data_IF_039429179793
#
_entry.id   IF_039429179793
#
_cell.length_a   1.000
_cell.length_b   1.000
_cell.length_c   1.000
_cell.angle_alpha   90.00
_cell.angle_beta   90.00
_cell.angle_gamma   90.00
#
_symmetry.space_group_name_H-M   'P 1'
#
loop_
_entity.id
_entity.type
_entity.pdbx_description
1 polymer ?
#
# COMPACT_ATOMS: atom_id res chain seq x y z
N UNK A 1 19.48 49.80 -22.30
CA UNK A 1 18.64 49.14 -22.36
C UNK A 1 17.35 49.57 -21.21
N UNK A 2 16.33 49.43 -21.29
CA UNK A 2 14.67 49.30 -20.72
C UNK A 2 14.53 48.52 -20.13
N UNK A 3 14.28 47.68 -19.23
CA UNK A 3 12.81 47.29 -18.69
C UNK A 3 12.25 47.62 -17.61
N UNK A 4 11.16 47.74 -17.68
CA UNK A 4 10.19 48.60 -16.51
C UNK A 4 9.93 47.47 -15.72
N UNK A 5 9.97 47.60 -14.46
CA UNK A 5 9.02 46.49 -13.40
C UNK A 5 8.60 47.44 -12.67
N UNK A 6 6.94 47.95 -12.72
CA UNK A 6 6.43 48.73 -11.90
C UNK A 6 5.21 47.11 -11.31
N UNK A 7 5.30 46.71 -9.89
CA UNK A 7 5.06 46.81 -8.70
C UNK A 7 4.13 47.99 -8.22
N UNK A 8 2.68 47.89 -7.80
CA UNK A 8 1.45 48.75 -7.36
C UNK A 8 0.61 47.90 -7.02
N UNK A 9 -0.63 46.78 -6.36
CA UNK A 9 -0.20 47.36 -4.53
C UNK A 9 -1.41 46.74 -4.34
N UNK A 10 -1.44 46.52 -3.02
CA UNK A 10 -2.67 46.62 -1.93
C UNK A 10 -2.16 46.02 -0.28
N UNK A 11 -1.69 46.34 0.29
CA UNK A 11 -2.55 47.10 1.84
C UNK A 11 -3.72 46.39 2.02
N UNK A 12 -3.25 45.68 3.63
CA UNK A 12 -4.00 45.41 4.60
C UNK A 12 -4.46 46.77 5.61
N UNK A 13 -5.44 47.25 5.33
CA UNK A 13 -5.96 48.36 6.70
C UNK A 13 -5.89 47.71 7.91
N UNK A 14 -5.31 47.86 8.89
CA UNK A 14 -5.36 47.56 10.15
C UNK A 14 -5.78 49.18 10.65
N UNK A 15 -7.13 49.33 10.97
CA UNK A 15 -7.46 50.48 11.72
C UNK A 15 -7.46 50.12 13.38
N UNK A 16 -6.34 50.90 13.86
CA UNK A 16 -7.09 51.15 15.73
C UNK A 16 -7.47 52.66 16.00
N UNK A 17 -7.91 52.80 16.70
CA UNK A 17 -8.50 53.99 17.68
C UNK A 17 -8.84 55.14 17.42
N UNK A 18 -10.09 55.34 18.08
CA UNK A 18 -10.31 56.25 18.79
C UNK A 18 -10.95 55.85 20.32
N UNK A 19 -10.47 56.90 21.22
CA UNK A 19 -10.78 56.59 23.14
C UNK A 19 -11.72 58.12 22.84
N UNK A 20 -12.32 58.49 23.61
CA UNK A 20 -13.32 59.33 24.18
C UNK A 20 -13.23 58.68 25.94
N UNK A 21 -12.24 59.61 26.70
CA UNK A 21 -12.28 59.67 28.23
C UNK A 21 -13.52 60.22 28.62
N UNK A 22 -14.49 60.05 29.52
CA UNK A 22 -15.11 60.65 30.52
C UNK A 22 -14.59 59.84 31.56
N UNK A 23 -14.13 60.76 32.53
CA UNK A 23 -13.90 59.92 33.89
C UNK A 23 -15.49 59.50 35.26
N UNK A 24 -15.26 58.48 35.99
CA UNK A 24 -15.34 59.00 37.47
C UNK A 24 -14.97 57.51 38.21
N UNK A 25 -14.62 58.03 39.95
CA UNK A 25 -14.00 57.14 40.25
C UNK A 25 -14.79 55.70 41.01
N UNK A 26 -13.03 54.63 40.84
CA UNK A 26 -13.96 53.60 42.35
C UNK A 26 -14.57 52.47 42.46
N UNK A 27 -14.06 51.31 41.90
CA UNK A 27 -14.60 50.44 42.79
C UNK A 27 -13.82 49.06 42.12
N UNK A 28 -12.21 48.43 42.87
CA UNK A 28 -11.70 47.80 42.48
C UNK A 28 -12.25 46.09 42.95
N UNK A 29 -13.01 46.00 41.71
CA UNK A 29 -13.59 44.14 41.76
C UNK A 29 -12.48 43.77 40.50
N UNK A 30 -11.87 42.85 41.41
CA UNK A 30 -10.62 42.01 40.06
C UNK A 30 -11.51 41.29 39.13
N UNK A 31 -11.40 41.26 37.46
CA UNK A 31 -12.09 40.51 36.97
C UNK A 31 -11.05 39.06 37.10
N UNK A 32 -12.06 38.06 37.77
CA UNK A 32 -11.81 36.54 37.50
C UNK A 32 -11.16 36.08 36.15
N UNK A 33 -10.04 35.96 36.24
CA UNK A 33 -9.07 35.10 34.52
C UNK A 33 -10.23 33.90 34.45
N UNK A 34 -10.80 34.46 33.49
CA UNK A 34 -11.31 32.82 32.53
C UNK A 34 -9.83 32.39 32.06
N UNK A 35 -9.65 30.91 32.71
CA UNK A 35 -9.13 30.14 32.61
C UNK A 35 -8.90 29.07 31.06
N UNK A 36 -8.50 30.09 30.10
CA UNK A 36 -8.03 29.12 28.83
C UNK A 36 -7.50 28.04 29.26
N UNK A 37 -8.12 26.97 29.94
CA UNK A 37 -7.29 25.91 29.62
C UNK A 37 -8.08 24.60 30.24
N UNK A 38 -8.48 24.39 29.21
CA UNK A 38 -9.58 22.94 28.83
C UNK A 38 -9.65 22.63 26.80
N UNK A 39 -8.76 23.05 26.18
CA UNK A 39 -9.14 23.11 24.54
C UNK A 39 -9.00 20.86 24.75
N UNK A 40 -9.76 20.10 25.37
CA UNK A 40 -9.33 18.66 25.18
C UNK A 40 -9.65 18.44 24.22
N UNK A 41 -8.62 17.82 23.46
CA UNK A 41 -8.22 16.98 22.06
C UNK A 41 -9.74 15.89 22.13
N UNK A 42 -10.95 16.32 21.78
CA UNK A 42 -11.78 15.33 21.26
C UNK A 42 -11.31 15.03 19.89
N UNK A 43 -11.44 13.98 19.75
CA UNK A 43 -11.12 13.69 18.20
C UNK A 43 -12.81 13.84 17.65
N UNK A 44 -12.59 14.61 16.47
CA UNK A 44 -13.62 15.31 15.76
C UNK A 44 -14.43 14.00 15.51
N UNK A 45 -15.53 13.29 15.97
CA UNK A 45 -17.00 12.37 15.76
C UNK A 45 -17.53 13.24 14.53
N UNK A 46 -17.66 12.40 12.88
CA UNK A 46 -18.05 12.38 12.30
C UNK A 46 -20.02 12.61 12.04
N UNK A 47 -20.94 13.20 12.28
CA UNK A 47 -22.00 12.40 12.15
C UNK A 47 -22.66 12.36 11.14
N UNK A 48 -23.79 11.44 11.13
CA UNK A 48 -24.12 10.58 9.60
C UNK A 48 -25.02 12.21 8.99
N UNK A 49 -25.56 13.10 9.61
CA UNK A 49 -26.76 13.88 9.07
C UNK A 49 -25.44 15.02 8.36
N UNK A 50 -24.31 15.21 9.13
CA UNK A 50 -23.15 16.13 8.16
C UNK A 50 -22.77 15.65 6.88
N UNK A 51 -22.41 13.95 7.29
CA UNK A 51 -21.74 13.30 5.96
C UNK A 51 -22.99 13.19 4.86
N UNK A 52 -24.23 13.46 5.20
CA UNK A 52 -25.56 13.43 4.26
C UNK A 52 -25.54 14.68 3.08
N UNK A 53 -25.07 15.79 4.64
CA UNK A 53 -25.63 17.41 3.70
C UNK A 53 -24.08 17.49 3.01
N UNK A 54 -22.87 17.30 3.42
CA UNK A 54 -22.09 17.30 2.26
C UNK A 54 -21.49 16.45 1.32
N UNK A 55 -22.45 14.87 1.09
CA UNK A 55 -23.36 14.43 -0.44
C UNK A 55 -24.25 15.03 -0.79
N UNK A 56 -24.78 15.62 -0.38
CA UNK A 56 -25.21 16.36 -1.02
C UNK A 56 -24.77 17.68 -1.87
N UNK A 57 -24.24 18.25 -1.26
CA UNK A 57 -23.31 19.15 -1.73
C UNK A 57 -22.51 19.18 -2.86
N UNK A 58 -21.73 17.44 -2.74
CA UNK A 58 -20.70 17.36 -3.63
C UNK A 58 -21.23 16.57 -4.74
N UNK A 59 -22.56 15.94 -4.57
CA UNK A 59 -23.54 15.23 -5.36
C UNK A 59 -22.92 13.93 -5.32
N UNK A 60 -21.40 13.44 -5.04
CA UNK A 60 -21.06 12.21 -4.51
C UNK A 60 -20.59 11.97 -3.41
N UNK A 61 -20.75 10.49 -2.29
CA UNK A 61 -19.97 10.00 -1.40
C UNK A 61 -18.84 10.05 -0.97
N UNK A 62 -18.14 9.96 -1.94
CA UNK A 62 -16.38 9.77 -2.18
C UNK A 62 -16.00 10.91 -2.46
N UNK A 63 -16.66 11.76 -3.12
CA UNK A 63 -16.15 13.74 -3.50
C UNK A 63 -16.10 14.56 -1.72
N UNK A 64 -17.61 14.10 -1.14
CA UNK A 64 -17.69 14.36 0.10
C UNK A 64 -16.56 14.21 0.96
N UNK A 65 -16.21 12.25 1.21
CA UNK A 65 -15.31 11.81 1.77
C UNK A 65 -13.73 12.38 1.49
N UNK A 66 -13.13 12.19 0.20
CA UNK A 66 -12.25 13.22 -0.26
C UNK A 66 -11.83 13.93 0.78
N UNK A 67 -13.20 15.43 0.38
CA UNK A 67 -13.48 16.38 0.95
C UNK A 67 -12.81 16.64 2.50
N UNK A 68 -13.80 15.79 3.28
CA UNK A 68 -13.97 16.10 4.53
C UNK A 68 -11.97 14.98 4.89
N UNK A 69 -11.16 14.11 4.34
CA UNK A 69 -10.35 13.69 4.68
C UNK A 69 -9.14 14.53 4.40
N UNK A 70 -9.20 15.64 3.58
CA UNK A 70 -8.36 16.81 3.04
C UNK A 70 -8.57 17.64 3.99
N UNK A 71 -9.49 18.46 4.74
CA UNK A 71 -9.55 19.13 6.05
C UNK A 71 -9.98 18.69 7.25
N UNK A 72 -9.92 16.93 7.40
CA UNK A 72 -9.58 16.56 9.05
C UNK A 72 -9.06 15.38 9.19
N UNK A 73 -8.10 15.37 8.22
CA UNK A 73 -7.42 13.69 7.79
C UNK A 73 -6.75 12.72 9.64
N UNK A 74 -6.84 13.50 10.53
CA UNK A 74 -7.03 12.76 11.80
C UNK A 74 -7.85 12.12 12.46
N UNK A 75 -9.60 12.74 11.00
CA UNK A 75 -10.77 11.80 11.87
C UNK A 75 -10.66 10.73 10.69
N UNK A 76 -9.97 10.33 9.71
CA UNK A 76 -10.09 9.48 9.02
C UNK A 76 -11.18 8.11 9.03
N UNK A 77 -10.84 7.60 9.99
CA UNK A 77 -11.48 6.44 10.70
C UNK A 77 -12.50 6.80 10.62
N UNK A 78 -13.15 7.54 11.40
CA UNK A 78 -14.79 8.22 11.54
C UNK A 78 -15.34 8.21 10.24
N UNK A 79 -14.60 9.12 9.50
CA UNK A 79 -15.17 9.45 8.17
C UNK A 79 -15.67 8.27 7.25
N UNK A 80 -14.43 7.72 6.97
CA UNK A 80 -14.55 6.24 6.66
C UNK A 80 -15.66 5.02 6.83
N UNK A 81 -15.56 5.22 7.94
CA UNK A 81 -16.55 4.13 8.48
C UNK A 81 -18.09 4.69 8.61
N UNK A 82 -17.99 6.18 9.08
CA UNK A 82 -19.76 6.61 8.89
C UNK A 82 -20.36 6.34 7.48
N UNK A 83 -19.49 6.84 6.29
CA UNK A 83 -19.41 6.87 4.85
C UNK A 83 -19.77 5.27 4.61
N UNK A 84 -19.14 4.16 4.98
CA UNK A 84 -20.09 2.88 4.45
C UNK A 84 -20.77 2.75 5.01
N UNK A 85 -21.16 3.05 6.29
CA UNK A 85 -22.83 2.41 7.00
C UNK A 85 -23.60 3.57 6.38
N UNK A 86 -23.40 4.50 5.65
CA UNK A 86 -24.15 5.23 5.62
C UNK A 86 -24.72 5.00 3.86
N UNK A 87 -23.70 4.95 2.92
CA UNK A 87 -23.42 4.47 1.49
C UNK A 87 -22.73 3.04 1.00
N UNK A 88 -23.71 2.05 1.88
CA UNK A 88 -22.29 0.58 1.58
C UNK A 88 -22.45 0.57 0.54
N UNK A 89 -23.53 0.61 -0.57
CA UNK A 89 -23.47 0.08 -2.18
C UNK A 89 -22.45 1.31 -3.18
N UNK A 90 -21.71 2.32 -2.41
CA UNK A 90 -20.83 3.05 -3.00
C UNK A 90 -19.58 2.72 -2.56
N UNK A 91 -19.74 1.98 -2.14
CA UNK A 91 -18.42 1.42 -1.22
C UNK A 91 -16.75 1.47 -2.04
N UNK A 92 -16.72 1.11 -3.54
CA UNK A 92 -15.71 1.21 -4.63
C UNK A 92 -15.28 2.75 -4.14
N UNK A 93 -16.46 3.58 -4.49
CA UNK A 93 -15.87 5.07 -4.74
C UNK A 93 -15.83 5.73 -3.43
N UNK A 94 -16.14 5.41 -2.08
CA UNK A 94 -15.50 6.11 -0.65
C UNK A 94 -13.97 5.51 -0.50
N UNK A 95 -13.70 3.88 -0.83
CA UNK A 95 -12.61 3.30 -0.31
C UNK A 95 -11.58 4.36 -1.38
N UNK A 96 -12.42 4.20 -2.80
CA UNK A 96 -10.98 4.97 -3.59
C UNK A 96 -10.40 6.43 -3.52
N UNK A 97 -12.08 7.38 -2.60
CA UNK A 97 -11.56 8.15 -2.54
C UNK A 97 -11.23 8.61 -1.31
N UNK A 98 -10.95 7.80 -0.26
CA UNK A 98 -10.31 8.06 1.06
C UNK A 98 -8.87 7.39 1.23
N UNK A 99 -8.53 6.71 0.20
CA UNK A 99 -7.18 6.28 0.17
C UNK A 99 -6.43 7.19 -1.02
N UNK A 100 -7.16 7.52 -2.04
CA UNK A 100 -6.13 8.79 -3.15
C UNK A 100 -6.22 10.29 -2.03
N UNK A 101 -6.67 10.21 -0.97
CA UNK A 101 -6.66 11.60 -0.42
C UNK A 101 -5.71 11.12 0.79
N UNK A 102 -5.78 10.07 1.09
CA UNK A 102 -4.97 9.92 2.36
C UNK A 102 -4.24 8.49 1.87
N UNK A 103 -2.72 8.31 1.22
CA UNK A 103 -1.95 6.92 0.80
C UNK A 103 -1.69 6.32 2.32
N UNK A 104 -0.60 7.09 3.05
CA UNK A 104 -0.62 6.34 4.05
C UNK A 104 -1.30 5.82 4.92
N UNK A 105 -2.90 6.11 5.07
CA UNK A 105 -4.02 5.62 5.73
C UNK A 105 -4.50 4.22 5.49
N UNK A 106 -3.86 3.49 4.03
CA UNK A 106 -4.31 2.65 3.47
C UNK A 106 -5.04 1.24 4.27
N UNK A 107 -3.86 0.99 4.80
CA UNK A 107 -4.44 -0.05 5.67
C UNK A 107 -5.23 0.11 7.23
N UNK A 108 -5.68 1.26 7.28
CA UNK A 108 -7.02 1.45 8.46
C UNK A 108 -8.07 1.44 7.38
N UNK A 109 -7.88 2.51 6.32
CA UNK A 109 -8.98 2.50 5.33
C UNK A 109 -9.73 0.68 5.12
N UNK A 110 -8.74 -0.01 4.66
CA UNK A 110 -9.26 -1.39 4.53
C UNK A 110 -9.59 -2.18 5.28
N UNK A 111 -8.80 -1.83 6.50
CA UNK A 111 -9.53 -2.80 7.18
C UNK A 111 -10.75 -2.21 8.47
N UNK A 112 -11.16 -0.95 8.19
CA UNK A 112 -12.18 -0.67 8.52
C UNK A 112 -13.89 -1.30 7.27
N UNK A 113 -12.67 -1.31 6.08
CA UNK A 113 -14.20 -1.90 4.74
C UNK A 113 -14.02 -3.28 5.16
N UNK A 114 -13.18 -3.92 5.23
CA UNK A 114 -13.17 -5.72 5.54
C UNK A 114 -14.27 -6.01 6.59
N UNK A 115 -13.74 -5.17 8.08
CA UNK A 115 -14.49 -5.60 9.51
C UNK A 115 -16.01 -5.33 8.93
N UNK A 116 -16.39 -3.95 8.19
CA UNK A 116 -17.66 -4.19 7.96
C UNK A 116 -18.26 -4.99 7.34
N UNK A 117 -17.78 -5.96 6.85
CA UNK A 117 -18.68 -6.91 5.40
C UNK A 117 -19.16 -6.37 4.76
N UNK A 118 -19.17 -5.34 4.25
CA UNK A 118 -19.92 -4.73 3.16
C UNK A 118 -19.90 -5.10 1.68
N UNK A 119 -19.20 -6.11 1.24
CA UNK A 119 -18.67 -6.94 0.04
C UNK A 119 -17.44 -7.68 -0.06
N UNK A 120 -17.31 -8.73 -0.87
CA UNK A 120 -16.22 -9.47 -0.76
C UNK A 120 -15.00 -8.59 -0.65
N UNK A 121 -14.27 -8.98 -0.09
CA UNK A 121 -12.44 -8.25 0.94
C UNK A 121 -11.43 -8.64 -0.17
N UNK A 122 -11.72 -9.05 -1.79
CA UNK A 122 -11.19 -8.91 -2.94
C UNK A 122 -11.39 -7.77 -3.58
N UNK A 123 -12.70 -7.16 -3.82
CA UNK A 123 -12.98 -6.03 -4.30
C UNK A 123 -12.70 -5.18 -3.82
N UNK A 124 -13.02 -5.12 -2.11
CA UNK A 124 -12.08 -3.77 -1.63
C UNK A 124 -10.51 -4.02 -1.56
N UNK A 125 -10.10 -4.74 -1.59
CA UNK A 125 -8.34 -4.54 -1.79
C UNK A 125 -7.95 -4.24 -3.26
N UNK A 126 -8.71 -4.47 -3.95
CA UNK A 126 -8.59 -4.18 -5.17
C UNK A 126 -8.73 -2.63 -5.57
N UNK A 127 -10.05 -2.30 -5.18
CA UNK A 127 -10.41 -1.12 -4.96
C UNK A 127 -9.25 -0.27 -4.17
N UNK A 128 -8.99 -0.45 -2.99
CA UNK A 128 -7.61 0.19 -2.78
C UNK A 128 -6.42 0.07 -3.48
N UNK A 129 -5.91 -0.70 -3.94
CA UNK A 129 -4.88 -1.05 -4.91
C UNK A 129 -4.95 0.05 -6.24
N UNK A 130 -5.75 0.09 -7.00
CA UNK A 130 -6.04 0.79 -7.72
C UNK A 130 -6.25 2.56 -8.23
N UNK A 131 -6.38 2.82 -6.09
CA UNK A 131 -6.80 4.22 -5.72
C UNK A 131 -5.23 4.78 -5.49
N UNK A 132 -4.25 3.63 -4.90
CA UNK A 132 -3.05 4.00 -4.89
C UNK A 132 -2.08 2.39 -4.96
N UNK A 133 -0.87 2.12 -5.87
CA UNK A 133 -0.67 1.01 -6.31
C UNK A 133 0.85 1.26 -5.02
N UNK A 134 1.24 2.25 -4.84
CA UNK A 134 2.40 1.96 -3.94
C UNK A 134 2.27 1.53 -2.82
N UNK A 135 1.14 1.28 -2.19
CA UNK A 135 0.86 0.42 -0.88
C UNK A 135 0.24 -0.48 -0.61
N UNK A 136 0.21 -1.50 -2.08
CA UNK A 136 -0.58 -2.47 -2.20
C UNK A 136 0.05 -4.04 -1.22
N UNK A 137 1.41 -3.97 -0.96
CA UNK A 137 1.91 -4.72 0.06
C UNK A 137 1.47 -4.45 1.36
N UNK A 138 0.61 -3.20 2.16
CA UNK A 138 0.54 -2.82 3.01
C UNK A 138 -1.09 -2.82 2.88
N UNK A 139 -1.46 -2.86 1.90
CA UNK A 139 -3.09 -2.93 2.26
C UNK A 139 -3.65 -4.64 2.03
N UNK A 140 -2.60 -5.32 1.32
CA UNK A 140 -2.75 -7.11 1.38
C UNK A 140 -2.66 -7.46 2.60
N UNK A 141 -1.56 -7.11 3.22
CA UNK A 141 -1.22 -7.70 4.54
C UNK A 141 -2.01 -7.27 5.65
N UNK A 142 -2.60 -5.87 5.27
CA UNK A 142 -3.76 -5.30 6.39
C UNK A 142 -5.39 -6.12 6.16
N UNK A 143 -5.13 -6.52 4.92
CA UNK A 143 -6.63 -6.95 4.46
C UNK A 143 -6.84 -8.80 4.49
N UNK A 144 -5.55 -9.34 4.70
CA UNK A 144 -5.11 -10.40 5.04
C UNK A 144 -5.21 -11.03 6.78
N UNK A 145 -4.87 -9.87 7.50
CA UNK A 145 -5.16 -9.84 8.83
C UNK A 145 -6.43 -9.58 9.34
N UNK A 146 -7.15 -8.80 8.62
CA UNK A 146 -9.04 -9.05 8.92
C UNK A 146 -9.57 -10.14 8.52
N UNK A 147 -9.68 -10.46 7.48
CA UNK A 147 -9.66 -11.43 6.72
C UNK A 147 -9.07 -12.62 6.65
N UNK A 148 -8.45 -13.61 7.67
CA UNK A 148 -7.51 -14.34 7.08
C UNK A 148 -8.25 -15.68 6.30
N UNK A 149 -9.34 -16.32 6.04
CA UNK A 149 -9.80 -16.63 5.59
C UNK A 149 -10.00 -17.14 3.66
N UNK A 150 -9.38 -15.39 3.56
CA UNK A 150 -9.94 -14.42 2.01
C UNK A 150 -8.41 -14.70 1.66
N UNK A 151 -7.13 -15.22 2.07
CA UNK A 151 -5.52 -14.97 1.94
C UNK A 151 -5.09 -15.12 1.13
N UNK A 152 -5.59 -15.88 0.18
CA UNK A 152 -5.24 -16.61 -1.18
C UNK A 152 -5.89 -15.45 -2.46
N UNK A 153 -6.89 -15.32 -2.27
CA UNK A 153 -7.71 -14.50 -2.99
C UNK A 153 -7.22 -12.95 -2.94
N UNK A 154 -7.05 -12.33 -1.57
CA UNK A 154 -6.12 -10.91 -1.86
C UNK A 154 -4.75 -11.39 -1.79
N UNK A 155 -3.99 -12.59 -2.10
CA UNK A 155 -2.64 -12.54 -2.40
C UNK A 155 -2.90 -12.68 -3.84
N UNK A 156 -3.89 -13.12 -4.49
CA UNK A 156 -4.31 -13.40 -6.10
C UNK A 156 -4.27 -11.71 -6.41
N UNK A 157 -5.20 -11.03 -6.10
CA UNK A 157 -5.50 -10.28 -6.55
C UNK A 157 -4.40 -8.98 -6.08
N UNK A 158 -3.70 -8.84 -5.06
CA UNK A 158 -2.92 -8.08 -4.63
C UNK A 158 -1.55 -7.63 -5.96
N UNK A 159 -0.88 -9.81 -5.91
CA UNK A 159 0.20 -9.84 -7.15
C UNK A 159 -0.70 -9.53 -8.72
N UNK A 160 -1.61 -9.66 -9.30
CA UNK A 160 -2.29 -9.52 -10.53
C UNK A 160 -2.98 -8.06 -10.69
N UNK A 161 -3.17 -7.66 -9.56
CA UNK A 161 -3.53 -6.04 -9.89
C UNK A 161 -2.38 -5.06 -10.09
N UNK A 162 -1.10 -5.13 -9.32
CA UNK A 162 0.09 -4.85 -8.88
C UNK A 162 1.67 -5.88 -9.32
N UNK A 163 1.30 -6.12 -10.50
CA UNK A 163 2.65 -7.28 -10.89
C UNK A 163 4.06 -6.98 -10.30
N UNK A 164 4.25 -5.23 -10.99
CA UNK A 164 5.25 -4.59 -10.54
C UNK A 164 6.47 -4.49 -9.20
N UNK A 165 5.21 -4.76 -8.35
CA UNK A 165 5.17 -4.96 -6.79
C UNK A 165 5.70 -6.17 -6.52
N UNK A 166 5.19 -7.05 -7.21
CA UNK A 166 5.19 -8.24 -6.38
C UNK A 166 6.25 -9.28 -5.68
N UNK A 167 7.48 -8.82 -6.18
CA UNK A 167 8.69 -8.75 -5.23
C UNK A 167 8.29 -8.54 -3.40
N UNK A 168 8.14 -7.21 -3.55
CA UNK A 168 7.77 -6.35 -2.20
C UNK A 168 6.49 -6.98 -1.44
N UNK A 169 5.52 -7.42 -2.30
CA UNK A 169 3.67 -7.94 -1.76
C UNK A 169 4.35 -9.34 -1.28
N UNK A 170 5.33 -10.42 -1.87
CA UNK A 170 5.50 -11.57 -1.53
C UNK A 170 6.44 -11.30 -0.35
N UNK A 171 7.74 -10.32 0.29
CA UNK A 171 8.81 -9.97 0.89
C UNK A 171 7.69 -9.51 2.51
N UNK A 172 6.47 -8.86 2.44
CA UNK A 172 5.88 -8.22 3.35
C UNK A 172 4.85 -9.46 4.21
N UNK A 173 4.21 -10.01 2.78
CA UNK A 173 3.16 -11.03 2.86
C UNK A 173 4.21 -12.08 3.82
N UNK A 174 5.42 -13.08 3.10
CA UNK A 174 6.16 -13.84 3.85
C UNK A 174 6.59 -13.62 5.61
N UNK A 175 7.02 -12.22 5.17
CA UNK A 175 7.43 -11.89 6.71
C UNK A 175 5.97 -11.72 7.86
N UNK A 176 5.33 -11.55 7.27
CA UNK A 176 3.95 -11.66 8.36
C UNK A 176 3.00 -13.04 8.47
N UNK A 177 3.20 -13.46 7.84
CA UNK A 177 3.04 -15.41 7.37
C UNK A 177 4.39 -16.17 6.62
N UNK A 178 5.44 -16.61 7.72
CA UNK A 178 6.40 -17.64 7.48
C UNK A 178 5.64 -18.58 7.84
N UNK A 179 4.90 -19.44 7.92
CA UNK A 179 4.32 -20.64 8.03
C UNK A 179 3.66 -20.78 7.06
N UNK A 180 3.68 -19.57 5.55
CA UNK A 180 3.15 -19.88 4.48
C UNK A 180 3.59 -19.52 3.16
N UNK A 181 5.34 -19.83 3.61
CA UNK A 181 6.00 -19.21 2.63
C UNK A 181 5.91 -20.35 1.04
N UNK A 182 5.86 -21.15 1.37
CA UNK A 182 5.07 -22.68 -0.06
C UNK A 182 3.84 -22.03 -0.35
N UNK A 183 3.18 -21.24 0.04
CA UNK A 183 1.58 -21.15 -0.48
C UNK A 183 2.09 -20.03 -1.25
N UNK A 184 2.54 -19.39 -0.64
CA UNK A 184 2.78 -17.50 -1.03
C UNK A 184 3.74 -17.76 -2.03
N UNK A 185 4.73 -18.31 -2.39
CA UNK A 185 4.95 -18.16 -3.56
C UNK A 185 4.87 -19.18 -4.97
N UNK A 186 3.90 -20.52 -4.24
CA UNK A 186 2.98 -21.46 -4.92
C UNK A 186 2.34 -20.82 -6.31
N UNK A 187 1.23 -19.86 -5.16
CA UNK A 187 0.17 -19.42 -5.54
C UNK A 187 0.89 -17.71 -6.75
N UNK A 188 1.97 -17.25 -6.26
CA UNK A 188 2.14 -15.84 -6.38
C UNK A 188 2.61 -15.95 -8.27
N UNK A 189 3.96 -16.64 -8.15
CA UNK A 189 4.35 -17.49 -9.62
C UNK A 189 3.42 -18.34 -10.30
N UNK A 190 2.21 -18.84 -9.72
CA UNK A 190 1.07 -19.60 -10.80
C UNK A 190 0.19 -18.22 -11.54
N UNK A 191 -0.12 -16.88 -10.46
CA UNK A 191 -1.04 -15.84 -10.89
C UNK A 191 -0.12 -14.81 -11.73
N UNK A 192 0.95 -15.04 -11.66
CA UNK A 192 2.43 -14.12 -12.37
C UNK A 192 3.47 -14.79 -12.57
N UNK A 193 3.38 -15.69 -13.61
CA UNK A 193 4.46 -16.18 -14.47
C UNK A 193 5.77 -15.64 -14.54
N UNK A 194 5.79 -14.47 -14.86
CA UNK A 194 6.98 -13.82 -15.18
C UNK A 194 7.52 -13.58 -14.23
N UNK A 195 7.47 -12.98 -12.73
CA UNK A 195 8.37 -12.67 -12.11
C UNK A 195 8.89 -13.52 -11.10
N UNK A 196 9.16 -15.10 -11.44
CA UNK A 196 10.03 -16.21 -10.67
C UNK A 196 11.18 -15.63 -10.45
N UNK A 197 11.88 -15.08 -10.82
CA UNK A 197 13.29 -14.36 -10.83
C UNK A 197 13.12 -13.25 -9.14
N UNK A 198 12.38 -12.64 -9.61
CA UNK A 198 12.26 -11.54 -8.96
C UNK A 198 11.45 -11.86 -7.42
N UNK A 199 10.78 -12.81 -7.33
CA UNK A 199 10.13 -13.72 -6.03
C UNK A 199 11.41 -14.30 -5.46
N UNK A 200 12.02 -14.90 -6.60
CA UNK A 200 13.30 -15.85 -6.01
C UNK A 200 14.29 -14.99 -4.84
N UNK A 201 14.28 -14.05 -5.99
CA UNK A 201 15.40 -12.96 -5.16
C UNK A 201 14.85 -12.40 -3.92
N UNK A 202 13.49 -12.14 -3.79
CA UNK A 202 12.52 -11.35 -2.84
C UNK A 202 12.77 -12.25 -1.46
N UNK A 203 12.45 -13.66 -1.81
CA UNK A 203 12.56 -14.93 -0.68
C UNK A 203 13.63 -15.00 -0.02
N UNK A 204 14.39 -14.99 -1.15
CA UNK A 204 16.03 -15.50 -0.43
C UNK A 204 16.81 -14.75 0.09
N UNK A 205 15.99 -13.08 -0.10
CA UNK A 205 16.74 -12.50 0.82
C UNK A 205 16.66 -12.41 2.44
N UNK A 206 15.17 -12.58 2.31
CA UNK A 206 14.56 -12.77 3.67
C UNK A 206 14.45 -14.35 4.52
N UNK A 207 14.71 -15.13 3.90
CA UNK A 207 14.86 -16.61 4.10
C UNK A 207 15.69 -17.26 3.17
N UNK A 208 16.85 -17.23 3.49
CA UNK A 208 18.18 -17.65 2.44
C UNK A 208 18.14 -19.31 3.12
N UNK A 209 17.74 -20.00 3.91
CA UNK A 209 17.51 -21.28 4.37
C UNK A 209 16.68 -22.39 4.02
N UNK A 210 15.69 -21.57 3.18
CA UNK A 210 14.40 -21.80 2.18
C UNK A 210 14.71 -21.83 0.72
N UNK A 211 16.14 -21.88 0.58
CA UNK A 211 16.58 -22.17 -1.07
C UNK A 211 15.90 -23.03 -1.62
N UNK A 212 16.00 -24.89 -1.43
CA UNK A 212 15.39 -25.53 -1.91
C UNK A 212 13.72 -25.86 -1.88
N UNK A 213 12.89 -25.01 -1.24
CA UNK A 213 11.88 -25.22 -1.57
C UNK A 213 11.33 -23.71 -2.15
N UNK A 214 12.10 -22.50 -2.70
CA UNK A 214 12.23 -21.50 -3.20
C UNK A 214 12.10 -21.82 -4.88
N UNK A 215 13.67 -22.47 -4.40
CA UNK A 215 14.13 -22.45 -6.26
C UNK A 215 13.31 -24.04 -6.56
N UNK A 216 12.79 -25.27 -6.22
CA UNK A 216 11.80 -26.48 -6.43
C UNK A 216 10.13 -25.78 -7.14
N UNK A 217 9.82 -24.99 -6.62
CA UNK A 217 8.75 -24.28 -6.60
C UNK A 217 8.40 -23.61 -7.95
N UNK A 218 9.50 -22.44 -7.75
CA UNK A 218 9.28 -21.16 -8.47
C UNK A 218 9.64 -21.72 -10.15
N UNK A 219 10.54 -23.05 -10.26
CA UNK A 219 10.90 -23.79 -11.02
C UNK A 219 9.35 -24.67 -11.92
N UNK A 220 9.04 -25.29 -10.75
CA UNK A 220 7.75 -26.18 -11.23
C UNK A 220 6.83 -25.30 -11.78
N UNK A 221 6.24 -23.83 -10.67
CA UNK A 221 4.81 -23.44 -11.05
C UNK A 221 5.35 -22.09 -12.54
N UNK A 222 6.66 -22.45 -12.55
CA UNK A 222 7.15 -21.27 -13.84
C UNK A 222 7.43 -22.30 -15.64
N UNK A 223 6.85 -23.50 -15.05
CA UNK A 223 7.50 -24.36 -16.53
C UNK A 223 6.53 -24.39 -17.61
N UNK A 224 5.47 -23.03 -17.71
CA UNK A 224 4.73 -22.83 -18.51
C UNK A 224 5.57 -21.39 -19.16
N UNK A 225 6.43 -20.81 -18.74
CA UNK A 225 7.60 -20.21 -19.28
C UNK A 225 8.94 -20.30 -19.50
N UNK A 226 9.33 -21.01 -20.74
CA UNK A 226 10.50 -21.51 -20.97
C UNK A 226 11.58 -20.49 -20.72
N UNK A 227 11.22 -19.26 -20.61
CA UNK A 227 12.46 -18.20 -20.53
C UNK A 227 12.86 -18.01 -19.05
N UNK A 228 11.45 -18.29 -17.39
CA UNK A 228 12.18 -18.20 -16.40
C UNK A 228 13.40 -19.09 -15.70
N UNK A 229 13.32 -20.50 -16.27
CA UNK A 229 14.21 -21.50 -15.49
C UNK A 229 16.02 -20.62 -15.66
N UNK A 230 16.48 -19.97 -16.27
CA UNK A 230 17.26 -19.66 -16.41
C UNK A 230 17.65 -18.05 -15.64
N UNK A 231 16.32 -17.96 -15.25
CA UNK A 231 16.56 -16.34 -14.89
C UNK A 231 16.66 -16.93 -13.18
N UNK A 232 15.40 -17.85 -13.35
CA UNK A 232 15.86 -18.49 -11.64
C UNK A 232 16.69 -18.73 -11.24
N UNK A 233 17.00 -19.69 -12.03
CA UNK A 233 18.35 -20.29 -11.72
C UNK A 233 19.59 -18.89 -11.13
N UNK A 234 19.73 -18.14 -11.85
CA UNK A 234 20.67 -17.04 -11.61
C UNK A 234 20.56 -16.39 -10.90
N UNK A 235 19.39 -15.83 -10.35
CA UNK A 235 18.70 -15.22 -9.11
C UNK A 235 18.86 -15.97 -8.11
N UNK A 236 18.94 -16.99 -8.12
CA UNK A 236 19.50 -18.27 -6.77
C UNK A 236 21.21 -18.49 -6.47
N UNK A 237 21.67 -18.70 -7.40
CA UNK A 237 23.18 -18.47 -7.50
C UNK A 237 23.75 -16.89 -7.13
N UNK A 238 22.96 -16.09 -7.59
CA UNK A 238 23.67 -14.85 -7.06
C UNK A 238 22.93 -14.47 -5.85
N UNK A 239 21.76 -15.11 -5.11
CA UNK A 239 21.52 -15.13 -3.60
C UNK A 239 22.89 -16.06 -2.95
N UNK A 240 23.73 -16.01 -3.48
CA UNK A 240 25.03 -17.39 -2.56
C UNK A 240 24.67 -18.74 -2.85
N UNK A 241 23.84 -19.42 -3.33
CA UNK A 241 23.54 -20.95 -3.40
C UNK A 241 24.47 -21.28 -4.60
N UNK A 242 25.29 -22.28 -4.23
CA UNK A 242 26.21 -23.51 -5.18
C UNK A 242 25.39 -23.73 -6.68
N UNK A 243 26.29 -23.39 -7.03
CA UNK A 243 25.37 -24.08 -8.70
C UNK A 243 24.95 -25.35 -8.60
N UNK A 244 25.50 -26.06 -8.50
CA UNK A 244 25.42 -27.17 -8.04
C UNK A 244 24.42 -27.89 -7.34
N UNK A 245 24.25 -27.32 -6.65
CA UNK A 245 23.04 -27.29 -5.72
C UNK A 245 21.48 -27.11 -6.17
N UNK A 246 21.77 -25.17 -7.41
CA UNK A 246 20.69 -24.93 -7.57
C UNK A 246 20.56 -26.11 -9.07
N UNK A 247 21.59 -26.61 -9.49
CA UNK A 247 20.77 -27.43 -10.18
C UNK A 247 20.02 -28.79 -9.57
N UNK A 248 20.45 -29.14 -8.63
CA UNK A 248 19.48 -30.12 -8.17
C UNK A 248 18.30 -29.67 -8.12
N UNK A 249 18.27 -28.60 -7.02
CA UNK A 249 16.68 -27.83 -6.69
C UNK A 249 15.93 -27.64 -8.25
N UNK A 250 17.25 -27.00 -9.42
CA UNK A 250 15.47 -26.98 -10.24
C UNK A 250 15.51 -28.10 -11.11
N UNK A 251 15.70 -29.49 -11.03
CA UNK A 251 15.92 -30.60 -11.09
C UNK A 251 14.77 -31.43 -10.47
N UNK A 252 14.56 -30.77 -9.28
CA UNK A 252 13.29 -31.59 -8.18
C UNK A 252 12.17 -30.47 -8.44
N UNK A 253 12.18 -29.93 -9.03
CA UNK A 253 11.12 -28.75 -9.59
C UNK A 253 10.58 -29.03 -10.90
N UNK A 254 11.51 -29.66 -11.76
CA UNK A 254 11.05 -30.14 -12.68
C UNK A 254 11.76 -30.26 -14.59
N UNK A 255 12.23 -29.50 -14.15
CA UNK A 255 13.62 -29.08 -15.32
C UNK A 255 14.45 -30.36 -15.74
N UNK A 256 14.44 -30.98 -16.85
CA UNK A 256 14.82 -31.75 -17.75
C UNK A 256 16.50 -31.32 -16.86
N UNK A 257 17.00 -31.92 -17.19
CA UNK A 257 18.87 -32.13 -16.79
C UNK A 257 19.66 -31.66 -17.99
N UNK A 258 18.69 -31.66 -19.15
CA UNK A 258 19.31 -31.22 -20.63
C UNK A 258 19.32 -29.48 -20.43
N UNK A 259 18.20 -29.39 -19.69
CA UNK A 259 18.02 -27.77 -19.78
C UNK A 259 18.41 -27.32 -19.12
N UNK A 260 18.60 -27.62 -17.57
CA UNK A 260 19.59 -26.66 -16.47
C UNK A 260 21.14 -27.48 -17.29
N UNK A 261 21.54 -27.93 -17.56
CA UNK A 261 23.25 -28.09 -18.36
C UNK A 261 23.33 -26.92 -19.36
N UNK A 262 21.80 -26.51 -20.37
CA UNK A 262 22.13 -25.25 -21.26
C UNK A 262 22.26 -24.26 -20.68
N UNK A 263 21.78 -23.79 -19.86
CA UNK A 263 21.01 -22.29 -18.52
C UNK A 263 23.07 -22.41 -18.31
N UNK A 264 23.66 -23.66 -17.56
CA UNK A 264 24.59 -23.49 -16.87
C UNK A 264 25.60 -22.93 -18.19
N UNK A 265 25.83 -23.58 -19.05
CA UNK A 265 26.99 -23.59 -19.75
C UNK A 265 26.62 -22.40 -20.72
N UNK A 266 25.51 -21.25 -20.53
CA UNK A 266 25.11 -19.76 -21.49
C UNK A 266 25.82 -18.99 -19.69
N UNK A 267 25.97 -19.16 -18.82
CA UNK A 267 26.45 -18.65 -17.84
C UNK A 267 27.61 -18.85 -17.99
N UNK A 268 28.37 -19.70 -17.71
CA UNK A 268 29.85 -20.15 -18.14
C UNK A 268 29.98 -18.65 -19.48
N UNK A 269 30.09 -19.01 -20.43
CA UNK A 269 30.16 -18.02 -21.25
C UNK A 269 29.91 -16.87 -21.16
N UNK A 270 29.04 -16.12 -20.50
CA UNK A 270 29.06 -14.85 -20.03
C UNK A 270 29.96 -14.38 -19.30
N UNK A 271 29.80 -15.13 -18.13
CA UNK A 271 31.36 -15.26 -17.27
C UNK A 271 32.64 -14.76 -17.72
N UNK A 272 32.74 -15.94 -18.87
CA UNK A 272 34.25 -15.85 -19.44
C UNK A 272 34.25 -14.11 -20.58
N UNK A 273 33.27 -14.15 -20.90
CA UNK A 273 33.40 -12.93 -21.86
C UNK A 273 33.61 -11.22 -21.06
N UNK A 274 32.69 -11.32 -19.99
CA UNK A 274 32.68 -10.41 -18.69
C UNK A 274 34.16 -10.30 -18.12
N UNK A 275 35.07 -11.17 -18.23
CA UNK A 275 36.07 -11.10 -17.63
C UNK A 275 37.66 -10.90 -18.40
N UNK A 276 37.06 -11.13 -19.61
CA UNK A 276 38.14 -10.47 -20.73
C UNK A 276 37.81 -9.11 -21.43
N UNK A 277 36.56 -8.58 -21.43
CA UNK A 277 36.43 -6.85 -21.65
C UNK A 277 37.17 -6.11 -20.43
#
# INVERSE_FOLDING_TARGET
>A
MKYRVLLTTSIAICGQLVVSNDSYASESKTPERIDTENVVTEKWHLSPEFLRQQVTLSMSPGRAVKSLISHYPESITSIVSVALDQYPEQYKEIIYSAVSAQPYSSEEIVTIAVDKGISECASIVETAINAEPSYVSFVAAAAMQASPEDFNDILRVAVTTEPNSADKIVQTVAKSYPERITEILSNTVKYVPKIGEYVVDALLAVFPDDAEEVVSITVRESAADKGQLGKIMHSAINAGIDRDVVAQYAIQGGASKEAVNLVMAQREELEKAIKYD
#
